data_IF_851994742959
#
_entry.id   IF_851994742959
#
_cell.length_a   1.000
_cell.length_b   1.000
_cell.length_c   1.000
_cell.angle_alpha   90.00
_cell.angle_beta   90.00
_cell.angle_gamma   90.00
#
_symmetry.space_group_name_H-M   'P 1'
#
loop_
_entity.id
_entity.type
_entity.pdbx_description
1 polymer ?
#
# COMPACT_ATOMS: atom_id res chain seq x y z
N UNK A 1 22.39 -39.17 -16.28
CA UNK A 1 21.51 -38.15 -16.51
C UNK A 1 22.67 -36.96 -17.01
N UNK A 2 22.69 -36.95 -18.30
CA UNK A 2 23.85 -35.34 -18.68
C UNK A 2 22.74 -34.30 -18.40
N UNK A 3 24.33 -33.39 -17.49
CA UNK A 3 23.23 -32.28 -16.49
C UNK A 3 23.37 -31.47 -17.95
N UNK A 4 22.04 -30.96 -17.84
CA UNK A 4 21.61 -29.84 -19.29
C UNK A 4 22.85 -28.51 -18.71
N UNK A 5 24.15 -27.97 -19.58
CA UNK A 5 24.40 -26.66 -19.05
C UNK A 5 23.64 -25.43 -19.51
N UNK A 6 23.21 -25.24 -19.10
CA UNK A 6 22.43 -23.73 -19.31
C UNK A 6 23.47 -22.60 -19.01
N UNK A 7 23.93 -22.09 -20.24
CA UNK A 7 24.62 -20.90 -20.29
C UNK A 7 23.88 -19.28 -19.78
N UNK A 8 22.59 -19.11 -19.73
CA UNK A 8 21.77 -18.27 -19.15
C UNK A 8 21.95 -17.14 -20.61
N UNK A 9 21.67 -15.86 -20.14
CA UNK A 9 21.43 -14.86 -21.33
C UNK A 9 22.89 -14.10 -20.87
N UNK A 10 23.65 -13.79 -22.13
CA UNK A 10 24.97 -12.77 -22.75
C UNK A 10 24.60 -11.21 -21.87
N UNK A 11 25.62 -10.62 -21.60
CA UNK A 11 25.92 -9.47 -21.11
C UNK A 11 25.23 -8.35 -22.15
N UNK A 12 25.43 -8.70 -23.93
CA UNK A 12 24.91 -7.75 -24.74
C UNK A 12 23.11 -8.23 -25.03
N UNK A 13 22.90 -8.73 -24.74
CA UNK A 13 21.15 -9.55 -24.76
C UNK A 13 20.35 -8.77 -23.82
N UNK A 14 20.92 -8.53 -22.58
CA UNK A 14 20.27 -8.26 -21.15
C UNK A 14 20.33 -6.43 -21.72
N UNK A 15 21.42 -5.89 -22.17
CA UNK A 15 21.49 -4.69 -22.24
C UNK A 15 20.14 -4.13 -23.42
N UNK A 16 19.99 -5.08 -24.56
CA UNK A 16 18.95 -4.68 -25.26
C UNK A 16 17.39 -5.13 -24.76
N UNK A 17 17.46 -6.44 -24.35
CA UNK A 17 16.12 -6.43 -23.78
C UNK A 17 15.91 -5.61 -22.40
N UNK A 18 16.66 -4.88 -21.31
CA UNK A 18 16.56 -3.98 -20.68
C UNK A 18 16.20 -2.49 -21.51
N UNK A 19 16.72 -2.52 -22.81
CA UNK A 19 16.18 -1.05 -23.25
C UNK A 19 13.97 -1.50 -24.16
N UNK A 20 14.25 -2.63 -24.39
CA UNK A 20 12.95 -3.03 -25.11
C UNK A 20 11.79 -3.19 -23.86
N UNK A 21 12.08 -3.98 -23.00
CA UNK A 21 11.04 -4.67 -21.70
C UNK A 21 11.57 -3.17 -20.49
N UNK A 22 12.22 -2.95 -20.10
CA UNK A 22 12.71 -1.84 -19.16
C UNK A 22 12.93 -2.34 -17.57
N UNK A 23 12.84 -2.06 -16.31
CA UNK A 23 13.47 -2.45 -15.40
C UNK A 23 12.22 -2.99 -14.70
N UNK A 24 12.08 -4.40 -14.23
CA UNK A 24 11.63 -5.55 -13.31
C UNK A 24 11.09 -4.45 -12.05
N UNK A 25 10.29 -3.28 -12.13
CA UNK A 25 9.89 -2.54 -11.15
C UNK A 25 8.21 -2.88 -11.30
N UNK A 26 7.17 -2.67 -10.48
CA UNK A 26 6.18 -2.32 -10.39
C UNK A 26 5.65 -0.94 -10.34
N UNK A 27 5.50 -0.20 -11.56
CA UNK A 27 5.05 1.41 -11.50
C UNK A 27 4.23 1.93 -10.37
N UNK A 28 5.14 2.81 -9.90
CA UNK A 28 4.40 3.52 -8.68
C UNK A 28 3.21 4.85 -9.43
N UNK A 29 2.81 4.91 -8.82
CA UNK A 29 1.87 6.34 -9.45
C UNK A 29 3.36 7.44 -9.13
N UNK A 30 3.06 7.90 -9.92
CA UNK A 30 4.17 8.93 -10.40
C UNK A 30 4.16 10.15 -9.04
N UNK A 31 5.28 10.24 -8.69
CA UNK A 31 5.12 11.33 -7.34
C UNK A 31 4.66 12.57 -7.61
N UNK A 32 3.74 13.09 -6.54
CA UNK A 32 3.52 14.35 -6.79
C UNK A 32 4.38 15.30 -7.03
N UNK A 33 4.62 15.79 -8.06
CA UNK A 33 5.26 16.85 -8.61
C UNK A 33 5.42 17.91 -7.15
N UNK A 34 6.78 18.84 -6.40
CA UNK A 34 5.97 19.79 -5.42
C UNK A 34 5.20 20.72 -6.02
N UNK A 35 5.94 21.29 -7.35
CA UNK A 35 4.84 22.34 -7.77
C UNK A 35 3.82 21.98 -8.33
N UNK A 36 3.13 20.67 -8.46
CA UNK A 36 1.86 20.58 -9.03
C UNK A 36 1.18 20.58 -7.48
N UNK A 37 1.54 20.32 -6.43
CA UNK A 37 1.15 20.43 -5.18
C UNK A 37 1.18 21.66 -4.72
N UNK A 38 1.87 22.43 -4.72
CA UNK A 38 2.16 24.20 -4.34
C UNK A 38 1.01 24.66 -5.23
N UNK A 39 0.78 24.68 -6.81
CA UNK A 39 -0.13 25.15 -7.68
C UNK A 39 -1.42 24.51 -7.57
N UNK A 40 -1.83 23.19 -6.59
CA UNK A 40 -2.99 22.81 -6.19
C UNK A 40 -3.40 23.14 -5.25
N UNK A 41 -2.91 23.82 -4.10
CA UNK A 41 -2.89 24.80 -3.13
C UNK A 41 -3.87 26.43 -3.23
N UNK A 42 -3.45 26.79 -4.98
CA UNK A 42 -4.73 27.41 -5.79
C UNK A 42 -5.24 27.28 -6.00
N UNK A 43 -5.58 26.14 -6.67
CA UNK A 43 -6.99 25.96 -7.11
C UNK A 43 -8.22 25.91 -6.34
N UNK A 44 -8.71 26.38 -5.67
CA UNK A 44 -10.03 26.46 -4.74
C UNK A 44 -10.21 28.05 -5.03
N UNK A 45 -11.86 27.67 -5.13
CA UNK A 45 -12.82 28.66 -5.26
C UNK A 45 -12.75 29.46 -4.41
N UNK A 46 -12.51 29.36 -2.76
CA UNK A 46 -12.26 29.94 -2.09
C UNK A 46 -10.77 31.67 -1.98
N UNK A 47 -9.74 30.71 -3.37
CA UNK A 47 -8.67 31.59 -3.61
C UNK A 47 -8.93 32.28 -5.13
N UNK A 48 -9.64 31.80 -5.76
CA UNK A 48 -10.42 32.49 -6.74
C UNK A 48 -11.44 33.63 -6.59
N UNK A 49 -12.49 33.35 -5.54
CA UNK A 49 -12.76 34.92 -4.36
C UNK A 49 -11.63 36.38 -4.74
N UNK A 50 -10.90 35.24 -4.02
CA UNK A 50 -10.05 36.30 -3.00
C UNK A 50 -9.22 36.88 -4.02
N UNK A 51 -8.56 36.22 -5.20
CA UNK A 51 -8.04 36.65 -6.45
C UNK A 51 -8.46 38.00 -6.72
N UNK A 52 -9.61 37.51 -7.46
CA UNK A 52 -10.74 38.70 -7.80
C UNK A 52 -10.67 39.77 -7.17
N UNK A 53 -10.86 39.58 -5.90
CA UNK A 53 -10.96 40.85 -5.39
C UNK A 53 -10.11 41.42 -4.95
N UNK A 54 -8.72 41.40 -5.13
CA UNK A 54 -7.22 41.36 -4.69
C UNK A 54 -7.28 42.84 -6.23
N UNK A 55 -7.66 41.39 -7.28
CA UNK A 55 -7.51 42.71 -8.53
C UNK A 55 -8.40 43.80 -8.48
N UNK A 56 -9.89 43.73 -7.96
CA UNK A 56 -10.47 44.87 -7.81
C UNK A 56 -10.27 46.10 -6.80
N UNK A 57 -9.64 46.14 -6.10
CA UNK A 57 -9.38 46.65 -4.66
C UNK A 57 -7.90 47.03 -5.03
N UNK A 58 -7.06 46.54 -5.88
CA UNK A 58 -5.64 46.99 -6.36
C UNK A 58 -6.47 48.01 -7.52
N UNK A 59 -7.10 48.03 -8.10
CA UNK A 59 -7.50 48.89 -9.72
C UNK A 59 -8.45 49.93 -8.70
N UNK A 60 -8.86 50.01 -7.81
CA UNK A 60 -9.72 51.08 -6.99
C UNK A 60 -8.93 51.89 -6.06
N UNK A 61 -7.77 51.53 -6.44
CA UNK A 61 -6.40 52.04 -5.45
C UNK A 61 -6.71 52.06 -4.03
N UNK A 62 -7.11 51.48 -3.52
CA UNK A 62 -6.85 50.82 -2.05
C UNK A 62 -6.09 49.84 -2.09
N UNK A 63 -4.69 49.96 -2.15
CA UNK A 63 -3.36 48.82 -2.13
C UNK A 63 -3.16 48.70 -0.42
N UNK A 64 -3.89 48.98 0.56
CA UNK A 64 -4.03 48.08 1.76
C UNK A 64 -4.34 47.30 1.97
N UNK A 65 -5.82 47.23 1.35
CA UNK A 65 -5.99 45.71 1.42
C UNK A 65 -5.95 44.88 0.24
N UNK A 66 -5.56 45.45 -0.62
CA UNK A 66 -5.20 44.34 -1.99
C UNK A 66 -4.01 43.84 -1.55
N UNK A 67 -2.85 44.53 -0.59
CA UNK A 67 -1.84 44.08 0.06
C UNK A 67 -1.85 43.06 1.01
N UNK A 68 -2.98 43.35 1.53
CA UNK A 68 -3.47 42.25 2.84
C UNK A 68 -3.83 41.15 2.52
N UNK A 69 -4.73 41.29 1.53
CA UNK A 69 -5.48 40.12 0.75
C UNK A 69 -4.39 39.04 -0.24
N UNK A 70 -3.66 39.82 -0.51
CA UNK A 70 -2.50 39.42 -1.32
C UNK A 70 -1.48 38.41 -0.35
N UNK A 71 -1.48 38.90 1.01
CA UNK A 71 -0.22 38.37 2.16
C UNK A 71 -1.44 37.29 2.52
N UNK A 72 -2.34 36.87 2.42
CA UNK A 72 -2.98 36.19 3.23
C UNK A 72 -2.88 34.86 2.43
N UNK A 73 -3.37 34.97 1.03
CA UNK A 73 -3.12 33.86 -0.30
C UNK A 73 -2.05 33.12 -0.18
N UNK A 74 -1.15 34.51 -0.34
CA UNK A 74 0.64 33.45 -0.09
C UNK A 74 1.06 32.85 1.14
N UNK A 75 0.51 33.10 2.06
CA UNK A 75 0.69 32.99 3.47
C UNK A 75 -0.66 31.12 3.62
N UNK A 76 -1.33 31.06 2.80
CA UNK A 76 -2.42 29.77 3.08
C UNK A 76 -1.59 28.74 2.41
N UNK A 77 -1.04 29.49 0.73
CA UNK A 77 -0.46 28.78 -0.10
C UNK A 77 0.31 28.12 0.32
N UNK A 78 1.64 28.65 1.17
CA UNK A 78 2.94 28.55 1.82
C UNK A 78 2.26 27.08 2.67
N UNK A 79 1.39 27.59 3.72
CA UNK A 79 1.34 26.70 4.78
C UNK A 79 0.70 25.34 4.28
N UNK A 80 -0.32 25.58 3.45
CA UNK A 80 -0.84 24.54 2.84
C UNK A 80 0.46 23.12 2.16
N UNK A 81 0.79 24.11 0.66
CA UNK A 81 2.50 23.57 0.57
C UNK A 81 3.05 22.57 1.59
N UNK A 82 3.49 23.43 2.66
CA UNK A 82 3.99 22.92 3.54
C UNK A 82 3.75 21.83 4.45
N UNK A 83 2.55 21.61 4.38
CA UNK A 83 1.39 20.81 5.41
C UNK A 83 1.13 19.44 4.54
N UNK A 84 0.85 19.51 3.56
CA UNK A 84 0.62 18.47 2.18
C UNK A 84 1.80 17.82 2.00
N UNK A 85 3.13 18.10 1.58
CA UNK A 85 4.39 17.97 1.30
C UNK A 85 5.30 17.43 2.52
N UNK A 86 4.97 17.51 3.83
CA UNK A 86 5.37 16.84 4.64
C UNK A 86 4.99 15.34 5.29
N UNK A 87 3.37 15.26 4.55
CA UNK A 87 2.94 14.61 4.92
C UNK A 87 2.80 13.45 3.79
N UNK A 88 3.24 14.03 2.43
CA UNK A 88 3.93 12.85 1.38
C UNK A 88 5.59 12.46 1.32
N UNK A 89 6.06 12.95 2.39
CA UNK A 89 7.62 12.54 2.47
C UNK A 89 7.54 11.74 3.73
N UNK A 90 6.99 11.21 4.56
CA UNK A 90 7.13 10.50 5.89
C UNK A 90 6.75 9.68 4.95
N UNK A 91 5.35 9.22 4.25
CA UNK A 91 4.97 8.20 3.95
C UNK A 91 5.49 7.52 2.27
N UNK A 92 6.44 8.57 1.99
CA UNK A 92 7.69 8.38 1.00
C UNK A 92 8.82 7.15 1.98
N UNK A 93 8.99 7.79 2.92
CA UNK A 93 10.11 6.54 3.57
C UNK A 93 9.86 5.32 4.29
N UNK A 94 8.43 5.38 4.22
CA UNK A 94 7.95 4.44 4.72
C UNK A 94 8.31 2.88 3.66
N UNK A 95 8.50 3.33 2.56
CA UNK A 95 8.16 2.57 1.40
C UNK A 95 9.71 2.04 0.69
N UNK A 96 10.90 2.87 1.45
CA UNK A 96 11.86 2.62 0.86
C UNK A 96 12.77 1.22 1.26
N UNK A 97 12.22 0.58 2.21
CA UNK A 97 12.71 0.12 3.12
C UNK A 97 12.95 -2.14 2.29
N UNK A 98 12.34 -1.99 1.30
CA UNK A 98 12.05 -3.35 0.79
C UNK A 98 13.09 -3.39 -0.92
N UNK A 99 14.06 -3.79 -0.71
CA UNK A 99 14.48 -4.19 -2.64
C UNK A 99 14.78 -5.70 -2.41
N UNK A 100 14.62 -6.38 -3.23
CA UNK A 100 14.94 -7.74 -2.61
C UNK A 100 16.00 -8.64 -4.01
N UNK A 101 16.78 -9.20 -3.89
CA UNK A 101 18.10 -9.13 -5.06
C UNK A 101 17.68 -10.63 -5.39
N UNK A 102 18.14 -11.55 -6.18
CA UNK A 102 17.86 -12.37 -7.38
C UNK A 102 19.14 -13.22 -7.69
N UNK A 103 19.31 -14.50 -7.79
CA UNK A 103 20.31 -15.27 -8.05
C UNK A 103 19.64 -15.67 -10.40
N UNK A 104 20.72 -15.66 -10.43
CA UNK A 104 20.70 -15.75 -11.94
C UNK A 104 21.57 -16.66 -12.90
N UNK A 105 21.72 -16.95 -13.59
CA UNK A 105 22.75 -17.51 -14.95
C UNK A 105 22.82 -16.55 -15.67
N UNK A 106 23.87 -15.84 -15.97
CA UNK A 106 24.11 -15.21 -17.17
C UNK A 106 25.60 -15.32 -17.26
N UNK A 107 26.17 -15.65 -19.07
CA UNK A 107 27.53 -15.95 -19.58
C UNK A 107 28.26 -17.04 -18.90
N UNK A 108 26.84 -18.18 -18.71
CA UNK A 108 27.35 -19.50 -17.75
C UNK A 108 28.02 -19.56 -16.44
N UNK A 109 27.58 -18.31 -15.79
CA UNK A 109 28.08 -17.96 -14.44
C UNK A 109 26.90 -17.39 -13.62
N UNK A 110 27.01 -17.78 -12.14
CA UNK A 110 26.01 -17.65 -11.50
C UNK A 110 26.49 -16.45 -10.69
N UNK A 111 25.53 -15.39 -10.73
CA UNK A 111 25.47 -14.16 -10.45
C UNK A 111 24.44 -13.34 -9.28
N UNK A 112 24.48 -12.80 -8.37
CA UNK A 112 23.29 -12.20 -7.47
C UNK A 112 23.23 -10.57 -7.67
N UNK A 113 22.16 -10.64 -8.86
CA UNK A 113 22.02 -8.92 -8.72
C UNK A 113 20.35 -8.31 -8.49
N UNK A 114 20.37 -7.43 -8.59
CA UNK A 114 19.12 -6.53 -7.82
C UNK A 114 17.97 -7.50 -8.69
N UNK A 115 16.90 -7.12 -8.10
CA UNK A 115 16.06 -8.16 -9.04
C UNK A 115 15.22 -7.15 -9.89
N UNK A 116 15.67 -5.89 -9.77
CA UNK A 116 15.08 -4.83 -10.74
C UNK A 116 15.74 -5.21 -12.10
N UNK A 117 16.78 -5.29 -12.25
CA UNK A 117 17.52 -5.83 -13.41
C UNK A 117 17.28 -7.62 -14.38
N UNK A 118 15.96 -7.63 -14.15
CA UNK A 118 15.91 -8.76 -14.46
C UNK A 118 14.98 -8.62 -15.49
N UNK A 119 15.56 -9.52 -16.77
CA UNK A 119 14.56 -9.28 -18.32
C UNK A 119 13.64 -10.66 -18.09
N UNK A 120 12.77 -10.50 -19.37
CA UNK A 120 12.07 -11.60 -19.88
C UNK A 120 13.07 -12.42 -20.68
N UNK A 121 13.44 -14.08 -20.02
CA UNK A 121 14.22 -15.03 -20.53
C UNK A 121 15.71 -15.03 -19.74
N UNK A 122 15.73 -14.62 -18.41
CA UNK A 122 16.44 -14.68 -17.42
C UNK A 122 16.68 -15.98 -16.69
N UNK A 123 17.06 -16.56 -16.67
CA UNK A 123 17.49 -17.93 -15.76
C UNK A 123 17.70 -17.75 -14.46
N UNK A 124 16.81 -17.81 -13.74
CA UNK A 124 16.67 -17.80 -12.19
C UNK A 124 17.18 -19.11 -11.26
N UNK A 125 17.94 -18.73 -10.23
CA UNK A 125 18.35 -20.13 -9.58
C UNK A 125 17.23 -19.81 -8.64
N UNK A 126 16.13 -21.01 -7.78
CA UNK A 126 15.24 -21.14 -7.00
C UNK A 126 15.58 -21.88 -5.73
N UNK A 127 15.79 -21.77 -4.42
CA UNK A 127 16.02 -22.01 -3.03
C UNK A 127 15.31 -22.26 -2.24
N UNK A 128 14.55 -22.96 -1.66
CA UNK A 128 13.79 -22.93 -0.58
C UNK A 128 13.66 -21.51 0.32
N UNK A 129 12.42 -21.16 0.58
CA UNK A 129 13.35 -19.52 1.10
C UNK A 129 12.90 -18.33 0.50
N UNK A 130 13.42 -18.41 -0.76
CA UNK A 130 13.77 -17.94 -2.19
C UNK A 130 12.26 -17.01 -2.56
N UNK A 131 11.97 -15.73 -2.63
CA UNK A 131 10.61 -15.30 -3.37
C UNK A 131 11.27 -14.59 -4.67
N UNK A 132 9.93 -15.28 -5.45
CA UNK A 132 9.82 -15.34 -6.93
C UNK A 132 10.01 -13.97 -7.02
N UNK A 133 11.25 -13.79 -8.19
CA UNK A 133 11.09 -12.01 -8.33
C UNK A 133 10.87 -11.31 -9.87
N UNK A 134 10.23 -12.39 -10.28
CA UNK A 134 9.31 -12.22 -11.47
C UNK A 134 8.46 -13.28 -12.56
N UNK A 135 7.48 -13.25 -13.14
CA UNK A 135 6.70 -14.40 -13.87
C UNK A 135 7.62 -14.63 -14.36
N UNK A 136 7.89 -16.60 -14.02
CA UNK A 136 9.01 -17.47 -14.68
C UNK A 136 8.18 -18.73 -15.00
N UNK A 137 8.39 -19.55 -15.69
CA UNK A 137 8.21 -20.92 -16.26
C UNK A 137 9.00 -21.62 -15.71
N UNK A 138 8.79 -22.61 -15.09
CA UNK A 138 9.68 -24.02 -14.48
C UNK A 138 10.63 -24.58 -15.25
N UNK A 139 11.64 -24.76 -15.39
CA UNK A 139 12.91 -25.50 -16.46
C UNK A 139 13.21 -26.86 -15.74
N UNK A 140 13.42 -26.27 -14.57
CA UNK A 140 13.96 -27.64 -13.77
C UNK A 140 13.33 -27.14 -12.22
N UNK A 141 13.06 -28.30 -11.71
CA UNK A 141 12.80 -28.70 -10.12
C UNK A 141 12.84 -29.84 -9.66
N UNK A 142 13.44 -30.14 -8.41
CA UNK A 142 13.36 -30.91 -7.68
C UNK A 142 12.35 -30.96 -6.18
N UNK A 143 11.62 -31.58 -5.91
CA UNK A 143 10.77 -31.19 -5.12
C UNK A 143 10.01 -29.82 -5.09
N UNK A 144 9.69 -28.93 -5.74
CA UNK A 144 9.43 -27.40 -5.94
C UNK A 144 7.82 -27.25 -5.17
N UNK A 145 8.35 -26.75 -4.18
CA UNK A 145 6.93 -26.20 -3.70
C UNK A 145 6.57 -25.13 -3.52
N UNK A 146 5.23 -24.03 -4.14
CA UNK A 146 5.36 -22.82 -4.00
C UNK A 146 3.91 -22.45 -2.72
N UNK A 147 4.51 -21.17 -2.18
CA UNK A 147 3.37 -20.90 -1.30
C UNK A 147 2.82 -19.57 -2.53
N UNK A 148 1.47 -19.86 -2.89
CA UNK A 148 0.60 -18.85 -3.83
C UNK A 148 -0.05 -17.47 -3.09
N UNK A 149 -0.04 -18.27 -1.58
CA UNK A 149 -1.28 -17.33 -0.98
C UNK A 149 -1.73 -15.80 -1.50
N UNK A 150 -0.10 -15.04 -1.91
CA UNK A 150 -0.45 -14.31 -2.46
C UNK A 150 -1.16 -13.47 -3.57
N UNK A 151 -1.00 -14.67 -4.59
CA UNK A 151 -2.24 -14.50 -5.79
C UNK A 151 -3.39 -14.82 -4.91
N UNK A 152 -3.69 -16.32 -4.92
CA UNK A 152 -5.22 -17.73 -4.74
C UNK A 152 -5.25 -16.91 -3.08
N UNK A 153 -4.82 -16.30 -2.18
CA UNK A 153 -5.36 -16.49 -0.79
C UNK A 153 -5.60 -17.46 -0.28
N UNK A 154 -5.41 -18.73 -0.72
CA UNK A 154 -5.12 -20.05 -0.06
C UNK A 154 -3.56 -20.29 0.19
N UNK A 155 -3.61 -20.94 1.89
CA UNK A 155 -2.14 -20.94 2.35
C UNK A 155 -1.66 -22.33 1.68
N UNK A 156 -2.01 -23.43 1.27
CA UNK A 156 -1.64 -24.78 0.93
C UNK A 156 -0.40 -24.68 -0.44
N UNK A 157 0.28 -25.27 -0.17
CA UNK A 157 1.53 -25.34 -0.95
C UNK A 157 1.33 -25.90 -2.50
N UNK A 158 1.93 -25.47 -3.04
CA UNK A 158 1.51 -25.66 -4.52
C UNK A 158 2.71 -26.40 -4.90
N UNK A 159 2.67 -27.77 -5.26
CA UNK A 159 3.72 -28.59 -5.79
C UNK A 159 3.85 -28.11 -7.40
N UNK A 160 4.77 -27.99 -7.80
CA UNK A 160 5.39 -27.34 -9.66
C UNK A 160 6.34 -28.39 -9.81
N UNK A 161 6.01 -28.81 -10.99
CA UNK A 161 6.63 -29.92 -11.86
C UNK A 161 7.41 -28.97 -13.31
N UNK A 162 8.22 -29.35 -13.72
CA UNK A 162 8.23 -28.48 -14.93
C UNK A 162 7.69 -29.32 -16.25
N UNK A 163 7.03 -30.82 -15.94
CA UNK A 163 6.37 -31.29 -16.84
C UNK A 163 5.01 -31.44 -16.53
N UNK A 164 4.47 -30.56 -15.52
CA UNK A 164 3.11 -30.27 -15.38
C UNK A 164 2.48 -29.09 -16.65
N UNK A 165 1.08 -29.27 -17.35
CA UNK A 165 0.85 -28.14 -17.67
C UNK A 165 0.46 -26.31 -17.63
N UNK A 166 0.66 -26.90 -15.92
CA UNK A 166 1.22 -25.55 -15.17
C UNK A 166 2.41 -25.38 -14.50
N UNK A 167 3.14 -25.27 -15.40
CA UNK A 167 4.58 -25.14 -14.63
C UNK A 167 5.14 -23.63 -14.25
N UNK A 168 4.25 -22.83 -14.01
CA UNK A 168 4.11 -21.29 -14.51
C UNK A 168 4.64 -20.91 -12.49
N UNK A 169 4.94 -20.26 -12.02
CA UNK A 169 5.54 -19.77 -10.96
C UNK A 169 5.16 -17.91 -11.32
N UNK A 170 5.17 -17.28 -9.78
CA UNK A 170 4.52 -15.80 -9.92
C UNK A 170 5.26 -15.15 -9.04
N UNK A 171 5.55 -13.89 -10.10
CA UNK A 171 6.06 -12.99 -8.85
C UNK A 171 6.03 -12.41 -7.51
N UNK A 172 6.46 -13.00 -6.42
CA UNK A 172 6.02 -12.24 -5.13
C UNK A 172 5.53 -13.44 -4.19
N UNK A 173 5.57 -14.70 -4.91
CA UNK A 173 5.19 -16.41 -3.98
C UNK A 173 6.34 -16.19 -3.53
N UNK A 174 6.32 -17.34 -2.45
CA UNK A 174 7.81 -17.92 -2.12
C UNK A 174 7.66 -19.38 -2.10
N UNK A 175 8.83 -19.67 -2.00
CA UNK A 175 9.49 -21.29 -2.57
C UNK A 175 9.74 -21.72 -0.84
N UNK A 176 8.84 -22.53 -0.54
CA UNK A 176 8.60 -23.48 0.93
C UNK A 176 9.39 -24.40 0.84
N UNK A 177 9.65 -25.56 -0.40
CA UNK A 177 10.42 -26.42 -0.16
C UNK A 177 11.38 -26.76 -1.83
N UNK A 178 12.41 -27.43 -2.14
CA UNK A 178 12.77 -27.70 -2.79
C UNK A 178 14.07 -26.84 -3.74
N UNK A 179 14.42 -27.21 -4.48
CA UNK A 179 15.07 -26.14 -5.35
C UNK A 179 14.45 -26.30 -7.12
N UNK A 180 14.99 -25.03 -7.95
CA UNK A 180 14.64 -25.15 -9.35
C UNK A 180 15.79 -24.12 -9.94
N UNK A 181 15.20 -24.11 -11.20
CA UNK A 181 15.64 -23.16 -12.48
C UNK A 181 14.40 -23.00 -13.16
N UNK A 182 14.14 -21.61 -13.15
CA UNK A 182 12.79 -21.24 -14.09
C UNK A 182 13.23 -20.14 -15.00
N UNK A 183 12.99 -19.99 -16.10
CA UNK A 183 13.29 -18.76 -16.92
C UNK A 183 11.48 -17.86 -16.95
N UNK A 184 12.46 -16.54 -16.78
CA UNK A 184 11.77 -15.38 -16.86
C UNK A 184 11.05 -15.35 -17.68
N UNK A 185 9.14 -14.78 -18.32
CA UNK A 185 8.79 -14.56 -19.23
C UNK A 185 7.58 -13.20 -19.03
N UNK A 186 7.58 -12.83 -17.74
CA UNK A 186 7.07 -11.46 -17.52
C UNK A 186 7.95 -10.42 -16.13
N UNK A 187 8.18 -9.49 -16.70
CA UNK A 187 8.56 -8.63 -15.50
C UNK A 187 7.94 -7.38 -15.41
N UNK A 188 7.58 -6.39 -14.15
CA UNK A 188 7.31 -5.31 -13.76
C UNK A 188 5.82 -5.57 -14.13
N UNK A 189 5.38 -4.32 -14.53
CA UNK A 189 4.20 -4.40 -14.97
C UNK A 189 3.47 -5.62 -15.80
N UNK A 190 4.07 -6.72 -16.51
CA UNK A 190 3.63 -7.33 -17.04
C UNK A 190 3.52 -8.93 -16.24
N UNK A 191 4.06 -9.03 -15.02
CA UNK A 191 3.58 -10.36 -14.17
C UNK A 191 1.83 -10.50 -13.89
N UNK A 192 1.59 -10.79 -13.58
CA UNK A 192 0.20 -11.16 -12.20
C UNK A 192 0.35 -9.96 -11.47
N UNK A 193 1.27 -10.47 -10.85
CA UNK A 193 1.15 -8.99 -9.58
C UNK A 193 1.42 -7.85 -9.91
N UNK A 194 1.77 -7.52 -11.53
CA UNK A 194 1.78 -6.27 -11.72
C UNK A 194 0.69 -5.64 -12.83
N UNK A 195 -0.40 -6.78 -12.97
CA UNK A 195 -1.61 -6.65 -13.90
C UNK A 195 -2.90 -6.03 -12.36
N UNK A 196 -2.27 -7.35 -11.37
CA UNK A 196 -3.09 -6.69 -9.77
C UNK A 196 -2.73 -5.41 -9.45
N UNK A 197 -1.73 -4.70 -9.44
CA UNK A 197 -1.18 -3.71 -9.43
C UNK A 197 -1.72 -2.25 -10.62
N UNK A 198 -1.99 -2.70 -11.48
CA UNK A 198 -2.12 -2.15 -12.61
C UNK A 198 -3.86 -1.69 -12.12
N UNK A 199 -4.59 -2.88 -11.88
CA UNK A 199 -5.97 -2.47 -11.40
C UNK A 199 -6.51 -1.88 -10.29
N UNK A 200 -5.48 -1.65 -9.37
CA UNK A 200 -5.29 -0.95 -7.94
C UNK A 200 -5.26 0.33 -8.60
N UNK A 201 -4.21 0.53 -9.30
CA UNK A 201 -4.39 1.78 -9.31
C UNK A 201 -4.98 2.74 -10.30
N UNK A 202 -5.61 1.93 -11.46
CA UNK A 202 -7.18 2.24 -11.90
C UNK A 202 -7.76 2.77 -11.17
N UNK A 203 -8.05 2.78 -9.81
CA UNK A 203 -8.88 3.44 -8.94
C UNK A 203 -8.61 4.64 -8.72
N UNK A 204 -9.47 5.61 -8.98
CA UNK A 204 -9.35 6.87 -8.85
C UNK A 204 -9.64 7.25 -7.35
N UNK A 205 -8.71 8.05 -6.84
CA UNK A 205 -8.78 8.07 -5.48
C UNK A 205 -10.27 9.20 -5.11
N UNK A 206 -11.43 8.72 -4.80
CA UNK A 206 -12.17 8.98 -4.11
C UNK A 206 -12.11 10.63 -2.93
N UNK A 207 -12.38 11.47 -2.61
CA UNK A 207 -12.31 12.19 -1.43
C UNK A 207 -13.05 11.61 -0.57
N UNK A 208 -12.65 11.88 0.86
CA UNK A 208 -13.08 10.79 1.99
C UNK A 208 -14.74 11.39 2.65
N UNK A 209 -15.66 10.89 2.91
CA UNK A 209 -16.77 11.51 3.46
C UNK A 209 -16.70 13.01 3.96
N UNK A 210 -15.79 13.02 5.05
CA UNK A 210 -15.85 14.07 5.36
C UNK A 210 -15.23 15.31 5.16
N UNK A 211 -14.64 14.94 4.00
CA UNK A 211 -14.06 15.84 2.79
C UNK A 211 -15.22 16.53 1.93
N UNK A 212 -16.09 15.57 1.64
CA UNK A 212 -16.98 15.97 0.79
C UNK A 212 -18.21 16.72 1.79
N UNK A 213 -18.67 16.27 2.91
CA UNK A 213 -19.14 17.04 3.76
C UNK A 213 -18.98 18.60 4.65
N UNK A 214 -17.27 18.37 4.65
CA UNK A 214 -17.09 19.75 4.75
C UNK A 214 -16.63 20.92 3.27
N UNK A 215 -16.84 20.29 2.11
CA UNK A 215 -16.85 21.03 0.55
C UNK A 215 -18.42 21.31 0.40
N UNK A 216 -19.40 20.16 1.45
CA UNK A 216 -20.60 20.69 0.94
C UNK A 216 -21.12 22.20 2.35
N UNK A 217 -20.53 21.92 3.42
CA UNK A 217 -20.67 23.20 4.05
C UNK A 217 -20.16 24.43 4.08
N UNK A 218 -19.02 24.40 3.22
CA UNK A 218 -18.29 25.25 2.62
C UNK A 218 -18.89 26.44 1.61
N UNK A 219 -19.76 24.82 0.84
CA UNK A 219 -20.54 25.51 -0.35
C UNK A 219 -22.02 26.35 0.29
N UNK A 220 -22.55 26.06 1.01
CA UNK A 220 -23.72 26.52 1.83
C UNK A 220 -22.80 27.85 2.37
N UNK A 221 -21.88 27.67 3.15
CA UNK A 221 -21.33 28.65 4.51
C UNK A 221 -20.88 29.82 3.49
N UNK A 222 -20.32 29.81 2.37
CA UNK A 222 -19.64 30.71 1.27
C UNK A 222 -21.37 31.44 0.41
N UNK A 223 -22.10 30.63 -0.01
CA UNK A 223 -23.29 31.29 -0.63
C UNK A 223 -24.39 32.00 0.21
N UNK A 224 -24.69 31.45 2.00
CA UNK A 224 -24.89 32.39 2.65
C UNK A 224 -24.50 33.49 2.97
N UNK A 225 -22.56 33.87 2.84
CA UNK A 225 -21.85 34.91 3.29
C UNK A 225 -22.10 35.53 1.58
N UNK A 226 -22.07 35.20 1.17
CA UNK A 226 -22.20 36.39 -0.45
C UNK A 226 -23.73 36.53 -0.58
N UNK A 227 -24.41 35.82 -0.09
CA UNK A 227 -26.11 36.84 0.11
C UNK A 227 -25.92 37.47 1.05
N UNK A 228 -25.07 37.40 2.39
CA UNK A 228 -25.50 38.54 3.36
C UNK A 228 -24.26 39.55 2.92
N UNK A 229 -23.40 39.63 2.31
CA UNK A 229 -22.79 40.50 2.22
C UNK A 229 -23.33 41.46 0.77
N UNK A 230 -24.07 40.96 0.20
CA UNK A 230 -24.33 41.36 -1.68
C UNK A 230 -26.13 42.41 -0.36
N UNK A 231 -26.73 41.82 0.36
CA UNK A 231 -28.06 42.40 1.54
C UNK A 231 -27.37 43.43 1.89
N UNK A 232 -26.04 43.52 2.77
CA UNK A 232 -25.35 44.76 3.46
C UNK A 232 -24.65 45.79 2.35
N UNK A 233 -24.32 45.43 1.77
CA UNK A 233 -24.11 46.23 0.13
C UNK A 233 -24.77 47.06 -0.16
N UNK A 234 -26.15 46.28 -0.78
CA UNK A 234 -27.35 47.17 -1.38
C UNK A 234 -27.79 47.70 -0.60
N UNK A 235 -28.21 47.31 0.94
CA UNK A 235 -29.03 48.15 1.89
C UNK A 235 -28.43 49.56 1.91
N UNK A 236 -26.77 49.57 2.25
CA UNK A 236 -26.26 50.75 2.22
C UNK A 236 -26.22 51.40 1.59
N UNK A 237 -26.07 51.20 -0.12
CA UNK A 237 -26.02 51.96 -1.10
C UNK A 237 -27.60 52.51 -1.02
N UNK A 238 -28.60 51.76 -0.97
CA UNK A 238 -30.10 51.76 -0.70
C UNK A 238 -30.29 53.17 0.13
N UNK A 239 -29.67 53.02 1.86
CA UNK A 239 -29.49 54.05 2.70
C UNK A 239 -28.67 55.60 2.36
N UNK A 240 -28.26 55.40 1.54
CA UNK A 240 -26.79 56.48 0.48
C UNK A 240 -25.82 56.80 0.63
N UNK A 241 -25.00 55.80 1.32
CA UNK A 241 -23.65 55.05 1.85
C UNK A 241 -23.13 55.13 0.43
N UNK A 242 -21.47 55.44 0.55
CA UNK A 242 -20.98 55.27 -1.07
C UNK A 242 -20.55 54.37 -1.63
N UNK A 243 -21.07 53.99 -2.77
CA UNK A 243 -21.24 52.98 -3.54
C UNK A 243 -19.93 52.00 -3.21
N UNK A 244 -18.62 53.12 -3.12
CA UNK A 244 -17.33 52.54 -3.28
C UNK A 244 -16.99 51.74 -1.50
N UNK A 245 -17.38 52.67 -0.97
CA UNK A 245 -17.03 52.24 0.67
C UNK A 245 -17.89 50.47 1.10
N UNK A 246 -19.35 50.69 0.49
CA UNK A 246 -20.13 49.33 0.75
C UNK A 246 -19.54 48.22 0.24
N UNK A 247 -19.09 48.28 -1.10
CA UNK A 247 -18.73 47.44 -2.06
C UNK A 247 -17.08 46.73 -1.56
N UNK A 248 -16.09 47.81 -0.14
CA UNK A 248 -15.09 47.20 0.28
C UNK A 248 -15.45 46.72 1.01
N UNK A 249 -16.46 47.28 2.06
CA UNK A 249 -16.90 46.32 3.28
C UNK A 249 -17.36 45.36 2.84
N UNK A 250 -18.55 45.30 1.85
CA UNK A 250 -18.84 44.03 1.44
C UNK A 250 -17.53 42.83 1.52
N UNK A 251 -16.70 42.91 0.37
CA UNK A 251 -15.44 42.43 -0.05
C UNK A 251 -14.69 42.06 1.44
N UNK A 252 -14.54 42.98 2.38
CA UNK A 252 -13.97 42.82 3.66
C UNK A 252 -14.71 41.57 4.85
N UNK A 253 -15.88 41.83 4.74
CA UNK A 253 -17.12 40.94 4.94
C UNK A 253 -17.28 39.61 4.91
N UNK A 254 -16.74 39.18 3.95
CA UNK A 254 -16.90 38.24 3.37
C UNK A 254 -15.38 37.40 3.35
N UNK A 255 -14.45 38.27 3.08
CA UNK A 255 -13.06 37.40 3.49
C UNK A 255 -13.07 37.73 5.60
N UNK A 256 -13.57 38.04 5.97
CA UNK A 256 -13.47 38.12 7.58
C UNK A 256 -14.50 36.57 7.71
N UNK A 257 -15.37 35.90 7.05
CA UNK A 257 -16.43 35.12 7.21
C UNK A 257 -16.16 33.71 6.71
N UNK A 258 -14.50 33.50 6.08
CA UNK A 258 -14.44 32.20 5.57
C UNK A 258 -13.44 31.85 6.36
N UNK A 259 -14.51 30.57 6.64
CA UNK A 259 -13.55 29.52 7.86
C UNK A 259 -12.57 28.97 7.57
N UNK A 260 -11.22 29.65 7.28
CA UNK A 260 -9.93 28.96 7.08
C UNK A 260 -9.39 28.27 7.95
N UNK A 261 -9.94 28.33 9.34
CA UNK A 261 -9.40 27.77 10.47
C UNK A 261 -9.89 25.97 10.59
N UNK A 262 -10.87 25.60 9.60
CA UNK A 262 -11.86 24.23 9.32
C UNK A 262 -10.98 23.38 8.87
N UNK A 263 -10.45 23.53 7.62
CA UNK A 263 -9.16 22.74 7.56
C UNK A 263 -8.05 22.38 8.23
N UNK A 264 -7.43 23.20 8.95
CA UNK A 264 -6.38 23.10 9.95
C UNK A 264 -6.99 22.32 10.90
N UNK A 265 -8.16 22.59 11.65
CA UNK A 265 -8.79 22.19 12.90
C UNK A 265 -9.06 20.51 13.16
N UNK A 266 -9.11 20.28 11.51
CA UNK A 266 -10.27 19.10 11.22
C UNK A 266 -8.56 17.97 10.50
N UNK A 267 -7.58 18.46 10.08
CA UNK A 267 -6.35 17.98 10.00
C UNK A 267 -5.50 17.45 11.22
N UNK A 268 -5.41 18.57 12.02
CA UNK A 268 -4.70 18.14 13.44
C UNK A 268 -5.75 17.49 14.74
N UNK A 269 -7.11 17.33 14.42
CA UNK A 269 -7.85 16.05 15.03
C UNK A 269 -7.39 15.02 13.94
N UNK A 270 -7.76 14.97 12.90
CA UNK A 270 -7.29 13.40 12.42
C UNK A 270 -5.94 12.97 12.96
N UNK A 271 -4.90 13.79 12.77
CA UNK A 271 -3.19 13.74 13.01
C UNK A 271 -3.08 13.22 14.28
N UNK A 272 -3.97 13.48 15.76
CA UNK A 272 -4.35 13.04 16.88
C UNK A 272 -4.88 12.13 17.65
N UNK A 273 -5.88 11.73 16.35
CA UNK A 273 -6.60 10.33 15.94
C UNK A 273 -5.79 9.00 15.44
N UNK A 274 -4.71 9.44 14.40
CA UNK A 274 -3.66 8.33 13.71
C UNK A 274 -2.96 8.34 15.20
N UNK A 275 -1.89 9.11 15.76
CA UNK A 275 -1.33 9.32 17.08
C UNK A 275 -1.86 7.84 18.01
N UNK A 276 -3.41 8.13 18.35
CA UNK A 276 -4.13 7.50 19.34
C UNK A 276 -3.57 5.45 19.00
N UNK A 277 -4.03 5.55 17.34
CA UNK A 277 -4.48 4.35 16.61
C UNK A 277 -3.03 3.83 16.76
N UNK A 278 -1.30 4.72 16.05
CA UNK A 278 -0.24 3.73 16.57
C UNK A 278 0.53 3.36 17.49
N UNK A 279 0.23 4.18 18.58
CA UNK A 279 0.07 3.55 20.24
C UNK A 279 -0.75 2.13 20.65
N UNK A 280 -1.44 1.68 19.29
CA UNK A 280 -2.22 0.60 19.81
C UNK A 280 -1.88 -0.35 18.27
N UNK A 281 -0.66 -0.32 17.58
CA UNK A 281 0.19 -1.03 16.60
C UNK A 281 -0.60 -0.51 15.76
N UNK A 282 -1.50 -0.07 15.45
CA UNK A 282 -2.18 0.61 14.04
C UNK A 282 -1.99 1.41 13.27
N UNK A 283 -1.24 1.39 12.39
CA UNK A 283 -0.13 2.29 11.15
C UNK A 283 -0.86 2.91 10.08
N UNK A 284 -1.87 3.78 10.37
CA UNK A 284 -2.45 4.71 9.50
C UNK A 284 -1.65 5.05 8.57
N UNK A 285 -1.39 4.90 7.04
CA UNK A 285 -1.04 5.58 5.95
C UNK A 285 -1.59 6.44 5.13
N UNK A 286 -3.02 7.03 5.37
CA UNK A 286 -3.21 7.97 5.02
C UNK A 286 -4.41 8.87 6.31
N UNK A 287 -4.17 10.02 6.22
CA UNK A 287 -5.30 10.67 7.62
C UNK A 287 -6.94 10.30 7.06
N UNK A 288 -7.00 10.32 6.50
CA UNK A 288 -8.99 9.69 6.28
C UNK A 288 -8.92 8.98 6.38
N UNK A 289 -8.06 7.70 6.35
CA UNK A 289 -8.90 6.67 6.44
C UNK A 289 -9.06 6.87 7.64
N UNK A 290 -8.58 7.12 9.12
CA UNK A 290 -9.02 7.22 10.47
C UNK A 290 -10.51 7.28 9.96
N UNK A 291 -10.91 8.16 9.39
CA UNK A 291 -12.65 8.81 9.24
C UNK A 291 -13.40 7.43 8.64
N UNK A 292 -12.61 7.16 7.91
CA UNK A 292 -13.36 6.13 6.64
C UNK A 292 -13.57 4.83 7.39
N UNK A 293 -12.45 4.26 8.62
CA UNK A 293 -12.65 3.02 9.06
C UNK A 293 -13.87 3.43 10.53
N UNK A 294 -14.55 4.98 11.00
CA UNK A 294 -15.38 5.01 11.42
C UNK A 294 -16.13 5.33 10.87
N UNK A 295 -16.34 5.50 9.87
CA UNK A 295 -18.24 5.26 9.28
C UNK A 295 -18.07 4.23 8.01
N UNK A 296 -17.46 3.22 8.19
CA UNK A 296 -17.50 1.97 7.75
C UNK A 296 -19.15 0.91 7.94
N UNK A 297 -19.75 0.84 7.23
CA UNK A 297 -21.00 -0.15 7.67
C UNK A 297 -20.52 -1.45 6.88
N UNK A 298 -20.04 -1.68 5.62
CA UNK A 298 -19.63 -3.00 5.74
C UNK A 298 -18.03 -3.37 5.89
N UNK A 299 -17.46 -4.56 6.34
CA UNK A 299 -16.19 -5.05 6.43
C UNK A 299 -15.73 -6.28 5.21
N UNK A 300 -15.40 -5.83 4.25
CA UNK A 300 -14.78 -7.16 3.40
C UNK A 300 -13.93 -7.61 3.90
N UNK A 301 -13.62 -8.52 5.04
CA UNK A 301 -12.53 -9.36 5.27
C UNK A 301 -12.43 -10.45 4.06
N UNK A 302 -10.73 -10.73 4.14
CA UNK A 302 -10.05 -11.99 3.68
C UNK A 302 -10.60 -13.26 4.61
N UNK A 303 -9.93 -13.85 4.13
CA UNK A 303 -9.84 -15.03 5.20
C UNK A 303 -8.30 -15.22 5.73
N UNK A 304 -7.81 -15.74 4.81
CA UNK A 304 -6.35 -16.22 5.44
C UNK A 304 -5.32 -14.92 5.64
N UNK A 305 -4.78 -15.10 6.66
CA UNK A 305 -3.40 -13.86 7.15
C UNK A 305 -4.56 -12.47 8.33
N UNK A 306 -6.25 -12.62 7.92
CA UNK A 306 -6.62 -11.74 7.92
C UNK A 306 -7.58 -12.25 9.04
N UNK A 307 -8.49 -13.13 9.09
CA UNK A 307 -9.82 -14.05 10.00
C UNK A 307 -8.62 -15.37 10.66
N UNK A 308 -7.83 -15.67 9.85
CA UNK A 308 -6.83 -16.70 10.18
C UNK A 308 -5.27 -16.26 10.20
N UNK A 309 -4.81 -16.68 10.86
CA UNK A 309 -3.35 -16.91 11.57
C UNK A 309 -2.53 -17.24 10.41
N UNK A 310 -2.92 -17.71 8.98
CA UNK A 310 -1.94 -18.18 8.22
C UNK A 310 -0.91 -19.35 8.09
N UNK A 311 -1.91 -20.12 9.15
CA UNK A 311 -1.21 -21.26 9.83
C UNK A 311 -1.37 -22.41 10.25
N UNK A 312 -1.18 -23.68 9.38
CA UNK A 312 -2.02 -24.76 9.68
C UNK A 312 -1.58 -25.46 11.16
N UNK A 313 -2.54 -25.95 11.75
CA UNK A 313 -3.03 -26.74 13.40
C UNK A 313 -4.00 -27.55 13.27
N UNK A 314 -3.30 -28.35 14.14
CA UNK A 314 -4.47 -29.39 14.20
C UNK A 314 -5.68 -28.60 15.15
N UNK A 315 -6.68 -29.26 14.65
CA UNK A 315 -7.89 -28.70 15.54
C UNK A 315 -8.47 -30.22 16.52
N UNK A 316 -8.43 -31.08 15.57
CA UNK A 316 -8.77 -32.08 16.31
C UNK A 316 -8.19 -33.84 16.02
N UNK A 317 -8.51 -34.73 17.37
CA UNK A 317 -8.03 -35.75 17.05
C UNK A 317 -8.41 -36.97 17.32
N UNK A 318 -8.59 -37.92 16.49
CA UNK A 318 -9.89 -39.22 17.05
C UNK A 318 -8.55 -39.99 17.24
N UNK A 319 -9.55 -40.57 18.37
CA UNK A 319 -8.54 -41.42 18.83
C UNK A 319 -9.64 -42.61 19.99
N UNK A 320 -9.46 -43.81 20.18
CA UNK A 320 -10.31 -45.02 20.30
C UNK A 320 -11.92 -44.50 19.61
N UNK A 321 -11.82 -44.12 18.52
CA UNK A 321 -13.54 -43.46 18.33
C UNK A 321 -14.19 -42.52 19.17
N UNK A 322 -13.14 -41.39 19.67
CA UNK A 322 -13.88 -40.45 20.41
C UNK A 322 -12.81 -39.00 19.66
N UNK A 323 -13.60 -38.25 19.20
CA UNK A 323 -12.94 -36.79 18.87
C UNK A 323 -12.70 -36.38 20.21
N UNK A 324 -11.37 -35.94 20.30
CA UNK A 324 -10.70 -34.71 21.15
C UNK A 324 -10.02 -33.57 20.28
N UNK A 325 -11.03 -32.71 20.82
CA UNK A 325 -10.69 -30.75 20.28
C UNK A 325 -9.47 -30.75 21.20
N UNK A 326 -8.10 -30.03 20.03
CA UNK A 326 -7.09 -29.99 21.02
C UNK A 326 -6.62 -28.58 22.14
N UNK A 327 -7.77 -27.64 21.86
CA UNK A 327 -8.13 -26.43 22.10
C UNK A 327 -8.91 -26.86 23.66
N UNK A 328 -9.90 -27.35 23.02
CA UNK A 328 -10.95 -27.91 24.90
C UNK A 328 -10.39 -28.73 25.42
N UNK A 329 -9.72 -30.73 25.17
CA UNK A 329 -9.17 -31.61 25.81
C UNK A 329 -7.89 -31.17 25.76
N UNK A 330 -6.84 -30.13 26.65
CA UNK A 330 -5.44 -29.97 27.18
C UNK A 330 -4.95 -30.67 27.40
N UNK A 331 -5.76 -32.11 28.07
CA UNK A 331 -5.20 -33.27 29.03
C UNK A 331 -5.29 -34.51 28.07
N UNK A 332 -5.20 -34.26 26.66
CA UNK A 332 -5.01 -35.52 25.35
C UNK A 332 -3.65 -35.91 25.77
N UNK A 333 -2.89 -36.63 26.19
CA UNK A 333 -1.80 -36.94 26.57
C UNK A 333 -1.65 -38.24 26.35
N UNK A 334 -1.02 -39.07 25.09
CA UNK A 334 -0.78 -40.08 23.92
C UNK A 334 0.83 -40.69 23.42
N UNK A 335 1.31 -41.15 24.34
CA UNK A 335 3.01 -40.98 24.11
C UNK A 335 3.28 -42.12 22.78
N UNK A 336 2.29 -42.30 22.08
CA UNK A 336 2.42 -43.22 20.95
C UNK A 336 1.89 -42.62 19.76
N UNK A 337 1.06 -41.43 19.87
CA UNK A 337 1.02 -40.62 18.89
C UNK A 337 1.77 -39.51 18.89
N UNK A 338 2.26 -39.19 19.91
CA UNK A 338 3.59 -38.05 19.71
C UNK A 338 4.20 -38.99 18.90
N UNK A 339 4.74 -39.92 19.15
CA UNK A 339 5.68 -40.66 18.63
C UNK A 339 5.79 -40.94 16.93
N UNK A 340 4.23 -41.30 16.99
CA UNK A 340 3.92 -41.62 15.58
C UNK A 340 3.88 -40.43 14.35
N UNK A 341 3.74 -39.07 15.44
CA UNK A 341 3.45 -37.90 14.42
C UNK A 341 5.37 -37.15 14.63
N UNK A 342 6.00 -37.50 14.91
CA UNK A 342 7.39 -37.42 15.26
C UNK A 342 8.72 -38.21 14.38
N UNK A 343 8.17 -39.44 14.36
CA UNK A 343 8.89 -40.45 13.81
C UNK A 343 8.39 -40.54 12.03
N UNK A 344 7.48 -40.35 12.14
CA UNK A 344 6.36 -40.57 10.39
C UNK A 344 6.74 -39.06 10.08
N UNK A 345 7.65 -38.12 10.09
CA UNK A 345 7.83 -37.09 9.85
C UNK A 345 8.98 -36.44 9.11
N UNK A 346 8.75 -35.59 8.30
CA UNK A 346 10.10 -35.42 7.46
C UNK A 346 10.45 -33.78 8.13
N UNK A 347 9.65 -33.02 8.76
CA UNK A 347 10.26 -31.90 9.49
C UNK A 347 11.86 -31.67 10.06
N UNK A 348 12.74 -30.60 9.22
CA UNK A 348 13.66 -30.54 9.99
C UNK A 348 13.22 -29.11 11.84
N UNK A 349 14.48 -29.31 12.31
CA UNK A 349 14.46 -28.86 13.31
C UNK A 349 15.65 -27.33 13.22
N UNK A 350 15.53 -26.22 13.59
CA UNK A 350 16.52 -25.62 13.73
C UNK A 350 17.34 -25.13 15.17
N UNK A 351 17.94 -26.06 15.79
CA UNK A 351 18.34 -25.61 17.00
C UNK A 351 18.73 -24.23 17.30
N UNK A 352 19.13 -23.34 16.62
CA UNK A 352 19.05 -21.59 16.93
C UNK A 352 18.22 -20.92 17.03
N UNK A 353 17.41 -21.46 17.16
CA UNK A 353 15.97 -20.73 17.70
C UNK A 353 15.50 -21.45 18.91
N UNK A 354 15.30 -20.33 20.05
CA UNK A 354 14.44 -20.41 21.23
C UNK A 354 13.07 -20.63 21.26
N UNK A 355 12.44 -20.41 19.89
CA UNK A 355 10.91 -20.40 20.11
C UNK A 355 10.46 -21.90 19.11
N UNK A 356 10.13 -22.48 19.22
CA UNK A 356 9.62 -24.14 18.86
C UNK A 356 8.86 -23.55 17.40
N UNK A 357 8.34 -22.99 17.37
CA UNK A 357 6.87 -22.06 16.25
C UNK A 357 8.38 -21.55 15.27
N UNK A 358 9.46 -21.25 15.65
CA UNK A 358 10.08 -20.58 14.62
C UNK A 358 11.62 -21.57 13.99
N UNK A 359 12.02 -22.47 14.54
CA UNK A 359 12.65 -23.56 14.90
C UNK A 359 12.03 -24.74 13.68
N UNK A 360 11.10 -24.68 13.57
CA UNK A 360 10.43 -26.03 12.68
C UNK A 360 10.50 -25.90 11.33
N UNK A 361 11.06 -26.55 10.34
CA UNK A 361 11.00 -26.27 8.86
C UNK A 361 10.47 -27.41 8.19
N UNK A 362 9.73 -27.34 7.54
CA UNK A 362 9.07 -28.42 6.73
C UNK A 362 7.53 -28.23 6.06
N UNK A 363 6.93 -29.00 5.42
CA UNK A 363 5.35 -28.77 5.43
C UNK A 363 4.55 -27.98 6.30
N UNK A 364 4.04 -27.27 5.63
CA UNK A 364 2.89 -26.85 6.75
C UNK A 364 1.71 -27.76 7.45
N UNK A 365 1.70 -29.16 7.08
CA UNK A 365 0.98 -30.08 8.04
C UNK A 365 1.88 -30.69 8.96
N UNK A 366 3.07 -30.96 8.17
CA UNK A 366 3.98 -31.93 9.18
C UNK A 366 4.70 -30.93 10.54
N UNK A 367 4.77 -29.38 10.01
CA UNK A 367 5.01 -28.44 11.11
C UNK A 367 3.75 -28.90 12.23
N UNK A 368 2.71 -28.54 11.72
CA UNK A 368 1.56 -28.83 12.66
C UNK A 368 1.32 -29.58 13.33
N UNK A 369 1.43 -31.15 12.69
CA UNK A 369 1.36 -31.91 13.62
C UNK A 369 2.35 -32.14 14.84
N UNK A 370 3.49 -31.70 14.35
CA UNK A 370 4.54 -31.23 15.79
C UNK A 370 4.07 -30.65 17.00
N UNK A 371 3.49 -29.33 15.99
CA UNK A 371 3.37 -28.42 17.10
C UNK A 371 1.81 -28.84 18.15
N UNK A 372 1.15 -29.80 17.31
CA UNK A 372 -0.52 -29.83 18.25
C UNK A 372 0.02 -30.57 19.57
N UNK A 373 0.95 -31.54 19.73
CA UNK A 373 1.86 -31.97 20.85
C UNK A 373 2.60 -31.60 21.51
N UNK A 374 3.26 -30.67 20.88
CA UNK A 374 4.53 -30.07 22.00
C UNK A 374 4.35 -28.48 21.72
N UNK A 375 3.65 -27.63 22.73
CA UNK A 375 3.07 -26.57 22.61
C UNK A 375 4.40 -25.89 23.67
#
# INVERSE_FOLDING_TARGET
>A
MSAKEYRGLSTNEIEDRLKEYGLNELQSKKKVSPIKIFLSQFNDLIIWILMVATVISGFMGDKADAITILIIIVMNGILGFVQEYKTEKSLEQLKKLSSPTAKVIRDGKIEVINSIYLVPGDLVILESGDRIPADSILVEGNNLMMDESLLTGESVGVHKNPEDSDNNIYMGTIVLTGRGKAKVYGTGMNTEMGRIAHMLHSIEDEPSPLKERLNSLGKVLVVLCLTICAVVTFLGIYRGENVYDMFLSGVSLAVAAIPEGLSAIVTVALALGVSRMLKRNALVRKLPAVETLGCTSVICSDKTGTLTENRMTVTALLHNGKIHDIDEDKSFDNDILKKIFVYCNDCNYNYSSNSMEKALMGDPTETALIKGFFK
#
